data_IF_532409673159
#
_entry.id   IF_532409673159
#
_cell.length_a   1.000
_cell.length_b   1.000
_cell.length_c   1.000
_cell.angle_alpha   90.00
_cell.angle_beta   90.00
_cell.angle_gamma   90.00
#
_symmetry.space_group_name_H-M   'P 1'
#
loop_
_entity.id
_entity.type
_entity.pdbx_description
1 polymer ?
#
# COMPACT_ATOMS: atom_id res chain seq x y z
N UNK A 1 6.93 -18.92 3.98
CA UNK A 1 5.65 -18.99 4.01
C UNK A 1 5.01 -18.98 5.12
N UNK A 2 5.74 -20.68 5.76
CA UNK A 2 4.57 -21.00 6.71
C UNK A 2 4.60 -20.51 7.76
N UNK A 3 5.35 -19.63 8.35
CA UNK A 3 5.53 -18.20 9.54
C UNK A 3 4.05 -17.96 9.41
N UNK A 4 4.21 -17.30 8.10
CA UNK A 4 2.89 -16.39 7.66
C UNK A 4 1.64 -16.47 8.23
N UNK A 5 1.45 -18.13 8.00
CA UNK A 5 0.24 -18.72 8.02
C UNK A 5 0.03 -19.46 9.34
N UNK A 6 0.79 -19.21 10.24
CA UNK A 6 0.59 -19.48 12.06
C UNK A 6 0.54 -18.16 12.70
N UNK A 7 0.98 -17.14 12.40
CA UNK A 7 0.72 -15.59 12.91
C UNK A 7 -0.17 -15.11 12.56
N UNK A 8 -1.13 -14.65 13.85
CA UNK A 8 -2.27 -14.33 13.72
C UNK A 8 -2.49 -12.68 12.93
N UNK A 9 -1.20 -11.98 13.49
CA UNK A 9 -1.20 -10.73 12.89
C UNK A 9 -1.11 -10.62 11.51
N UNK A 10 -0.16 -11.87 10.63
CA UNK A 10 0.31 -11.94 9.41
C UNK A 10 -1.00 -12.41 8.63
N UNK A 11 -2.10 -13.05 9.44
CA UNK A 11 -3.37 -13.18 9.04
C UNK A 11 -3.89 -11.99 8.60
N UNK A 12 -3.97 -10.80 9.98
CA UNK A 12 -4.95 -10.05 9.91
C UNK A 12 -4.50 -8.95 8.87
N UNK A 13 -2.80 -9.13 8.41
CA UNK A 13 -2.73 -8.03 7.40
C UNK A 13 -3.04 -8.48 6.14
N UNK A 14 -2.68 -10.17 5.75
CA UNK A 14 -3.09 -10.96 4.42
C UNK A 14 -4.72 -10.32 4.52
N UNK A 15 -5.47 -9.79 4.81
CA UNK A 15 -6.96 -9.23 4.55
C UNK A 15 -7.15 -7.80 3.77
N UNK A 16 -5.98 -7.29 3.65
CA UNK A 16 -5.72 -6.12 3.39
C UNK A 16 -5.51 -6.43 1.60
N UNK A 17 -6.22 -6.10 0.78
CA UNK A 17 -6.06 -6.51 -0.56
C UNK A 17 -4.62 -5.53 -1.09
N UNK A 18 -3.79 -7.09 -1.39
CA UNK A 18 -2.56 -6.93 -2.05
C UNK A 18 -1.55 -7.05 -0.99
N UNK A 19 -1.87 -7.69 -0.32
CA UNK A 19 -0.94 -7.70 1.02
C UNK A 19 -0.91 -9.46 1.11
N UNK A 20 0.10 -9.81 0.40
CA UNK A 20 0.07 -11.39 0.28
C UNK A 20 1.24 -11.81 1.87
N UNK A 21 1.75 -12.98 1.77
CA UNK A 21 2.32 -13.75 2.64
C UNK A 21 4.18 -13.35 2.85
N UNK A 22 4.16 -12.78 1.43
CA UNK A 22 5.68 -12.10 1.60
C UNK A 22 5.75 -10.79 2.16
N UNK A 23 4.70 -9.43 1.75
CA UNK A 23 4.55 -8.38 2.61
C UNK A 23 4.52 -8.46 3.77
N UNK A 24 3.31 -9.48 4.58
CA UNK A 24 3.03 -9.69 5.58
C UNK A 24 4.10 -9.90 6.69
N UNK A 25 4.81 -10.79 6.03
CA UNK A 25 6.24 -10.89 6.34
C UNK A 25 7.00 -10.05 6.86
N UNK A 26 6.97 -9.44 5.45
CA UNK A 26 8.36 -8.46 5.65
C UNK A 26 7.80 -7.08 6.56
N UNK A 27 6.50 -6.69 6.54
CA UNK A 27 5.82 -5.57 7.91
C UNK A 27 6.30 -6.42 9.18
N UNK A 28 5.91 -7.46 9.49
CA UNK A 28 6.15 -8.22 10.66
C UNK A 28 8.07 -7.91 11.08
N UNK A 29 8.57 -8.42 10.46
CA UNK A 29 9.84 -8.34 10.69
C UNK A 29 10.71 -7.33 10.63
N UNK A 30 10.14 -6.28 9.77
CA UNK A 30 10.64 -4.50 9.94
C UNK A 30 10.39 -4.17 10.94
N UNK A 31 8.95 -4.30 11.60
CA UNK A 31 8.14 -3.40 12.29
C UNK A 31 7.61 -4.47 13.54
N UNK A 32 8.35 -4.30 14.57
CA UNK A 32 8.31 -5.16 16.16
C UNK A 32 7.14 -4.69 17.03
N UNK A 33 7.06 -3.36 16.97
CA UNK A 33 6.68 -2.35 18.12
C UNK A 33 5.47 -1.29 17.05
N UNK A 34 4.16 -1.75 16.56
CA UNK A 34 3.39 -0.92 15.64
C UNK A 34 2.46 0.23 16.46
N UNK A 35 3.10 -0.07 18.22
CA UNK A 35 1.97 0.86 19.19
C UNK A 35 2.92 2.07 19.52
N UNK A 36 4.48 2.04 18.98
CA UNK A 36 5.15 3.07 19.03
C UNK A 36 4.74 4.56 17.69
N UNK A 37 3.61 4.27 16.98
CA UNK A 37 3.24 5.29 16.33
C UNK A 37 2.08 6.13 16.91
N UNK A 38 1.76 7.34 16.70
CA UNK A 38 0.77 7.62 16.90
C UNK A 38 -0.84 7.66 16.47
N UNK A 39 -0.42 7.30 15.15
CA UNK A 39 -1.47 6.85 14.18
C UNK A 39 -1.08 5.87 12.92
N UNK A 40 -2.11 5.22 12.39
CA UNK A 40 -1.88 4.51 11.41
C UNK A 40 -1.18 5.17 9.64
N UNK A 41 -1.40 6.76 9.83
CA UNK A 41 -0.36 7.47 8.98
C UNK A 41 1.01 7.48 9.44
N UNK A 42 1.61 7.58 10.53
CA UNK A 42 2.94 7.69 10.82
C UNK A 42 3.52 6.61 10.55
N UNK A 43 3.23 5.24 10.86
CA UNK A 43 3.29 4.04 10.53
C UNK A 43 3.21 3.45 9.26
N UNK A 44 2.41 4.31 8.00
CA UNK A 44 2.54 4.35 7.01
C UNK A 44 3.87 5.12 6.11
N UNK A 45 3.91 6.34 6.44
CA UNK A 45 5.11 7.20 6.66
C UNK A 45 6.49 6.54 6.56
N UNK A 46 6.29 5.99 7.89
CA UNK A 46 7.51 5.22 8.08
C UNK A 46 8.11 4.30 7.08
N UNK A 47 7.23 3.49 6.48
CA UNK A 47 7.62 2.50 5.65
C UNK A 47 7.65 3.47 3.70
N UNK A 48 7.47 4.79 3.79
CA UNK A 48 7.01 5.32 2.77
C UNK A 48 6.16 5.38 1.74
N UNK A 49 5.05 4.92 2.42
CA UNK A 49 3.64 4.67 1.78
C UNK A 49 2.55 5.89 1.47
N UNK A 50 3.70 6.93 2.01
CA UNK A 50 2.48 8.12 1.84
C UNK A 50 2.97 9.11 0.61
N UNK A 51 2.01 9.80 0.01
CA UNK A 51 2.42 10.97 -0.63
C UNK A 51 3.54 11.67 0.18
N UNK A 52 4.57 12.25 -0.59
CA UNK A 52 5.29 13.44 -0.19
C UNK A 52 4.46 14.56 -0.15
N UNK A 53 4.76 15.19 1.35
CA UNK A 53 4.11 16.93 1.41
C UNK A 53 5.05 18.14 1.34
N UNK A 54 4.31 19.29 0.36
CA UNK A 54 5.52 19.96 0.04
C UNK A 54 4.47 21.07 0.81
N UNK A 55 4.45 21.44 1.74
CA UNK A 55 3.40 22.68 2.53
C UNK A 55 4.44 24.11 2.92
N UNK A 56 3.63 25.13 2.43
CA UNK A 56 4.38 26.46 2.68
C UNK A 56 3.45 27.32 2.97
N UNK A 57 3.47 28.20 4.45
CA UNK A 57 2.64 28.67 4.93
C UNK A 57 1.30 28.40 4.89
N UNK A 58 -0.02 28.74 4.51
CA UNK A 58 -1.07 28.29 4.35
C UNK A 58 -1.64 26.81 3.20
N UNK A 59 -0.52 26.51 2.38
CA UNK A 59 -0.83 25.95 1.54
C UNK A 59 -0.16 24.69 1.41
N UNK A 60 -1.12 23.29 1.48
CA UNK A 60 -0.96 21.88 1.57
C UNK A 60 -1.19 21.47 0.19
N UNK A 61 0.38 21.05 -0.20
CA UNK A 61 0.62 19.90 -1.71
C UNK A 61 0.51 18.77 -1.63
N UNK A 62 0.11 17.92 -1.68
CA UNK A 62 0.41 16.46 -1.82
C UNK A 62 1.24 16.12 -3.23
N UNK A 63 2.05 15.47 -3.29
CA UNK A 63 3.26 14.89 -4.29
C UNK A 63 2.76 13.94 -4.96
N UNK A 64 4.07 13.16 -5.96
CA UNK A 64 4.26 11.65 -5.47
C UNK A 64 4.44 10.95 -4.27
N UNK A 65 4.32 9.68 -4.65
CA UNK A 65 4.99 8.50 -3.32
C UNK A 65 6.41 9.35 -2.46
N UNK A 66 6.69 9.45 -1.57
CA UNK A 66 7.55 9.24 -0.60
C UNK A 66 8.86 8.73 -0.99
N UNK A 67 10.13 8.86 -1.49
CA UNK A 67 11.29 7.97 -1.76
C UNK A 67 11.60 8.08 -0.21
N UNK A 68 11.08 8.48 0.71
CA UNK A 68 11.67 8.42 2.56
C UNK A 68 11.07 7.30 2.68
N UNK A 69 12.00 6.69 3.29
CA UNK A 69 11.60 5.35 4.63
C UNK A 69 12.00 4.14 3.52
N UNK A 70 11.51 2.90 3.98
CA UNK A 70 11.94 1.62 3.28
C UNK A 70 11.44 1.58 1.93
N UNK A 71 12.78 1.12 1.01
CA UNK A 71 12.93 1.20 -0.19
C UNK A 71 12.00 -0.54 -0.77
N UNK A 72 12.01 -1.15 0.28
CA UNK A 72 12.19 -2.77 -0.02
C UNK A 72 10.22 -2.82 0.10
N UNK A 73 10.07 -2.61 1.24
CA UNK A 73 8.23 -2.36 1.45
C UNK A 73 7.49 -1.59 0.67
N UNK A 74 7.91 -0.38 0.23
CA UNK A 74 7.19 0.38 -1.18
C UNK A 74 7.46 -0.75 -1.54
N UNK A 75 8.60 -0.86 -2.78
CA UNK A 75 8.90 -2.01 -3.74
C UNK A 75 6.95 -3.30 -3.41
N UNK A 76 7.54 -4.00 -2.58
CA UNK A 76 6.69 -4.58 -2.29
C UNK A 76 5.49 -4.18 -2.58
N UNK A 77 4.35 -3.30 -1.83
CA UNK A 77 3.29 -2.68 -2.08
C UNK A 77 2.93 -2.19 -3.03
N UNK A 78 3.81 -1.93 -4.30
CA UNK A 78 3.53 -2.13 -5.69
C UNK A 78 3.25 -2.82 -6.18
N UNK A 79 3.96 -4.18 -5.73
CA UNK A 79 4.06 -5.22 -6.54
C UNK A 79 2.82 -5.55 -5.84
N UNK A 80 2.19 -5.57 -4.98
CA UNK A 80 0.98 -5.84 -4.69
C UNK A 80 0.08 -5.48 -4.82
N UNK A 81 0.09 -4.25 -5.12
CA UNK A 81 -1.18 -3.21 -6.34
C UNK A 81 -1.37 -4.12 -7.06
N UNK A 82 0.59 -4.23 -7.89
CA UNK A 82 0.00 -4.61 -9.15
C UNK A 82 -0.59 -6.15 -9.30
N UNK A 83 -0.75 -6.95 -8.24
CA UNK A 83 -0.97 -8.01 -8.18
C UNK A 83 -2.48 -8.31 -7.88
N UNK A 84 -3.34 -6.89 -7.24
CA UNK A 84 -4.57 -6.84 -7.29
C UNK A 84 -5.43 -6.55 -8.70
N UNK A 85 -4.07 -5.32 -9.11
CA UNK A 85 -4.73 -4.57 -10.96
C UNK A 85 -4.66 -5.74 -11.33
N UNK A 86 -4.47 -7.05 -11.68
CA UNK A 86 -3.99 -7.79 -12.33
C UNK A 86 -5.72 -9.27 -12.31
N UNK A 87 -5.95 -9.18 -11.42
CA UNK A 87 -7.30 -9.72 -10.82
C UNK A 87 -8.63 -8.92 -10.50
N UNK A 88 -8.36 -7.77 -11.04
CA UNK A 88 -9.63 -7.04 -11.25
C UNK A 88 -10.34 -7.52 -12.88
N UNK A 89 -11.46 -8.03 -12.30
CA UNK A 89 -12.29 -8.45 -13.88
C UNK A 89 -12.73 -6.86 -14.20
N UNK A 90 -13.18 -7.16 -15.93
CA UNK A 90 -13.57 -6.10 -16.55
C UNK A 90 -14.95 -5.78 -15.79
N UNK A 91 -15.84 -6.75 -15.76
CA UNK A 91 -17.08 -6.69 -15.84
C UNK A 91 -17.87 -6.98 -14.38
N UNK A 92 -16.55 -6.42 -13.25
CA UNK A 92 -16.98 -6.36 -11.79
C UNK A 92 -17.87 -5.07 -11.50
N UNK A 93 -19.18 -5.70 -11.06
CA UNK A 93 -19.72 -4.76 -10.27
C UNK A 93 -19.12 -3.83 -9.27
N UNK A 94 -18.42 -4.47 -8.68
CA UNK A 94 -17.65 -4.14 -7.10
C UNK A 94 -17.39 -2.62 -7.29
N UNK A 95 -17.64 -1.61 -6.43
CA UNK A 95 -17.32 -0.09 -6.36
C UNK A 95 -16.06 -0.10 -6.23
N UNK A 96 -14.84 -0.73 -5.50
CA UNK A 96 -13.51 -0.54 -5.56
C UNK A 96 -13.39 -1.13 -6.78
N UNK A 97 -13.09 -2.55 -7.36
CA UNK A 97 -13.11 -2.95 -8.54
C UNK A 97 -13.55 -1.62 -10.18
N UNK A 98 -14.69 -0.92 -9.87
CA UNK A 98 -14.48 0.33 -10.92
C UNK A 98 -13.96 0.95 -10.89
N UNK A 99 -13.54 1.47 -9.12
CA UNK A 99 -12.51 2.57 -8.91
C UNK A 99 -11.58 2.46 -9.64
N UNK A 100 -10.69 1.36 -9.52
CA UNK A 100 -9.63 0.34 -9.76
C UNK A 100 -9.32 0.95 -11.26
N UNK A 101 -10.56 0.27 -12.32
CA UNK A 101 -10.28 0.31 -13.38
C UNK A 101 -10.34 1.80 -14.25
N UNK A 102 -11.52 2.77 -13.18
CA UNK A 102 -10.92 4.14 -13.25
C UNK A 102 -9.68 4.72 -13.72
N UNK A 103 -8.61 4.25 -12.33
CA UNK A 103 -7.49 4.40 -12.71
C UNK A 103 -6.70 4.03 -13.98
N UNK A 104 -6.57 2.83 -14.21
CA UNK A 104 -5.80 2.13 -15.29
C UNK A 104 -6.05 2.86 -16.17
N UNK A 105 -7.33 3.27 -16.73
CA UNK A 105 -8.00 3.99 -17.72
C UNK A 105 -7.44 5.00 -17.94
N UNK A 106 -7.24 6.26 -16.76
CA UNK A 106 -7.09 7.38 -16.94
C UNK A 106 -5.29 7.29 -16.72
N UNK A 107 -4.75 6.83 -15.73
CA UNK A 107 -3.36 7.29 -15.06
C UNK A 107 -2.49 6.11 -15.64
N UNK A 108 -3.10 5.12 -16.93
CA UNK A 108 -1.80 3.56 -16.84
C UNK A 108 -1.71 3.01 -15.58
N UNK A 109 -1.39 1.54 -15.74
CA UNK A 109 -1.23 0.81 -14.75
C UNK A 109 0.00 0.78 -13.90
N UNK A 110 0.57 1.86 -14.21
CA UNK A 110 1.67 1.86 -13.07
C UNK A 110 1.57 2.78 -12.17
N UNK A 111 0.87 3.62 -12.97
CA UNK A 111 0.67 5.16 -12.02
C UNK A 111 -0.25 4.78 -10.98
N UNK A 112 -1.39 3.73 -11.57
CA UNK A 112 -2.85 2.92 -10.92
C UNK A 112 -2.11 2.14 -9.97
N UNK A 113 -1.40 1.60 -9.81
CA UNK A 113 -0.31 0.53 -8.80
C UNK A 113 0.19 1.49 -7.45
N UNK A 114 0.91 2.25 -8.16
CA UNK A 114 1.33 3.40 -7.44
C UNK A 114 0.45 4.04 -6.28
N UNK A 115 -0.77 4.98 -7.02
CA UNK A 115 -1.88 4.92 -6.40
C UNK A 115 -2.65 4.49 -5.16
N UNK A 116 -2.75 2.60 -5.78
CA UNK A 116 -3.26 2.01 -5.13
C UNK A 116 -2.60 1.59 -3.68
N UNK A 117 -0.87 1.52 -3.70
CA UNK A 117 -0.44 1.38 -2.47
C UNK A 117 -0.37 2.17 -2.10
N UNK A 118 0.08 3.49 -2.11
CA UNK A 118 -0.27 5.19 -1.27
C UNK A 118 -1.77 4.90 -0.64
N UNK A 119 -2.42 4.45 -0.67
CA UNK A 119 -3.85 4.09 0.03
C UNK A 119 -4.38 3.13 0.54
N UNK A 120 -3.27 1.78 0.83
CA UNK A 120 -3.84 0.83 1.25
C UNK A 120 -2.95 1.18 2.33
#
# INVERSE_FOLDING_TARGET
ETAAKNDETAKRLMTVRGIGPIISTAVIAKQTEPERFANARQFAAYFGLVPKQNSSGEKVRLGKMSKHGDAYLRSLAIQGAHAVLRQVKANSEDPDDRRLQRWVFRLGRKEAAVRLANRN
#
